data_IF_886055350706
#
_entry.id   IF_886055350706
#
_cell.length_a   1.000
_cell.length_b   1.000
_cell.length_c   1.000
_cell.angle_alpha   90.00
_cell.angle_beta   90.00
_cell.angle_gamma   90.00
#
_symmetry.space_group_name_H-M   'P 1'
#
loop_
_entity.id
_entity.type
_entity.pdbx_description
1 polymer ?
#
# COMPACT_ATOMS: atom_id res chain seq x y z
N UNK A 1 3.66 9.11 -18.28
CA UNK A 1 4.12 8.78 -16.80
C UNK A 1 5.99 9.01 -17.03
N UNK A 2 6.32 9.64 -15.85
CA UNK A 2 7.67 9.87 -15.88
C UNK A 2 8.44 8.78 -15.60
N UNK A 3 9.79 8.26 -16.29
CA UNK A 3 10.68 7.49 -15.96
C UNK A 3 11.55 7.52 -14.73
N UNK A 4 12.54 6.65 -14.49
CA UNK A 4 13.03 6.67 -13.20
C UNK A 4 14.75 7.73 -13.01
N UNK A 5 14.66 8.48 -14.29
CA UNK A 5 15.94 9.47 -14.32
C UNK A 5 14.84 11.01 -14.28
N UNK A 6 13.80 10.78 -14.77
CA UNK A 6 12.81 11.71 -14.12
C UNK A 6 12.42 12.22 -12.85
N UNK A 7 11.64 11.12 -12.19
CA UNK A 7 11.68 11.12 -10.94
C UNK A 7 12.81 11.73 -10.36
N UNK A 8 13.92 11.27 -9.98
CA UNK A 8 14.96 11.68 -9.49
C UNK A 8 15.05 12.97 -9.68
N UNK A 9 15.07 13.75 -11.14
CA UNK A 9 15.29 15.31 -11.02
C UNK A 9 14.22 15.69 -10.56
N UNK A 10 12.90 15.32 -11.10
CA UNK A 10 11.75 16.41 -10.63
C UNK A 10 10.64 16.17 -9.64
N UNK A 11 10.92 15.07 -8.76
CA UNK A 11 9.89 14.44 -8.13
C UNK A 11 10.56 14.25 -6.52
N UNK A 12 12.13 13.15 -7.00
CA UNK A 12 12.70 12.86 -5.01
C UNK A 12 13.11 14.05 -4.56
N UNK A 13 13.47 15.25 -4.86
CA UNK A 13 14.10 16.04 -3.63
C UNK A 13 13.08 16.94 -3.07
N UNK A 14 11.96 17.23 -3.95
CA UNK A 14 11.09 17.77 -3.41
C UNK A 14 9.77 17.44 -2.44
N UNK A 15 9.75 15.74 -2.78
CA UNK A 15 9.12 14.90 -2.40
C UNK A 15 9.43 14.57 -1.24
N UNK A 16 11.16 14.55 -0.99
CA UNK A 16 11.87 14.43 0.60
C UNK A 16 11.88 15.72 1.15
N UNK A 17 12.01 16.75 0.72
CA UNK A 17 12.11 18.26 1.56
C UNK A 17 10.31 18.30 2.38
N UNK A 18 9.87 17.71 1.76
CA UNK A 18 8.21 18.02 2.18
C UNK A 18 8.19 17.08 3.35
N UNK A 19 8.51 15.40 3.00
CA UNK A 19 8.41 14.53 3.79
C UNK A 19 9.54 15.03 5.33
N UNK A 20 10.87 15.24 4.99
CA UNK A 20 11.36 15.91 6.34
C UNK A 20 11.03 16.90 6.82
N UNK A 21 10.29 18.18 6.40
CA UNK A 21 9.70 19.06 6.80
C UNK A 21 8.24 18.90 7.51
N UNK A 22 7.78 17.94 7.39
CA UNK A 22 6.77 17.65 7.57
C UNK A 22 7.20 16.77 9.23
N UNK A 23 7.93 15.94 8.91
CA UNK A 23 8.50 14.79 9.96
C UNK A 23 9.48 15.86 11.26
N UNK A 24 9.81 17.15 10.69
CA UNK A 24 10.68 18.42 11.22
C UNK A 24 9.79 18.86 12.09
N UNK A 25 8.64 19.22 11.59
CA UNK A 25 7.40 20.23 12.32
C UNK A 25 6.66 19.60 13.33
N UNK A 26 6.12 18.02 13.20
CA UNK A 26 5.26 17.80 13.69
C UNK A 26 5.92 16.29 14.26
N UNK A 27 7.12 15.86 14.12
CA UNK A 27 7.42 14.79 14.89
C UNK A 27 6.66 13.19 14.28
N UNK A 28 6.04 13.53 13.12
CA UNK A 28 4.86 12.29 12.85
C UNK A 28 5.37 12.24 11.19
N UNK A 29 5.90 10.88 10.69
CA UNK A 29 6.06 10.33 9.73
C UNK A 29 4.36 10.33 8.83
N UNK A 30 4.55 10.67 7.29
CA UNK A 30 3.45 10.71 6.32
C UNK A 30 3.48 9.79 5.88
N UNK A 31 2.45 9.34 5.57
CA UNK A 31 1.61 8.26 4.56
C UNK A 31 1.71 8.39 3.06
N UNK A 32 2.19 7.67 2.08
CA UNK A 32 2.68 8.10 0.88
C UNK A 32 1.91 6.95 -0.07
N UNK A 33 0.42 7.24 -0.67
CA UNK A 33 0.29 6.67 -2.04
C UNK A 33 0.54 7.10 -3.36
N UNK A 34 0.98 5.90 -4.20
CA UNK A 34 1.58 5.88 -5.36
C UNK A 34 0.79 4.81 -6.02
N UNK A 35 0.16 5.10 -7.30
CA UNK A 35 -0.36 4.72 -8.02
C UNK A 35 0.25 4.10 -9.21
N UNK A 36 0.04 2.88 -9.88
CA UNK A 36 0.52 2.38 -10.83
C UNK A 36 2.14 2.01 -10.56
N UNK A 37 2.79 0.87 -11.41
CA UNK A 37 4.20 0.59 -10.83
C UNK A 37 5.15 1.22 -10.58
N UNK A 38 5.44 1.29 -9.76
CA UNK A 38 6.75 2.18 -8.75
C UNK A 38 7.89 1.55 -8.25
N UNK A 39 7.84 0.02 -8.98
CA UNK A 39 9.14 -0.90 -8.71
C UNK A 39 10.68 0.08 -8.93
N UNK A 40 10.58 0.48 -10.23
CA UNK A 40 11.62 1.35 -10.47
C UNK A 40 12.22 2.82 -10.01
N UNK A 41 11.68 3.17 -8.76
CA UNK A 41 11.61 4.23 -8.03
C UNK A 41 11.68 3.82 -6.33
N UNK A 42 11.46 2.05 -6.23
CA UNK A 42 11.82 2.02 -4.90
C UNK A 42 12.52 2.52 -4.17
N UNK A 43 14.26 2.72 -4.75
CA UNK A 43 15.31 3.05 -4.20
C UNK A 43 15.01 4.96 -3.76
N UNK A 44 14.15 5.46 -4.24
CA UNK A 44 13.92 6.83 -4.18
C UNK A 44 12.98 7.07 -2.59
N UNK A 45 11.97 5.82 -2.86
CA UNK A 45 10.84 5.87 -1.82
C UNK A 45 11.27 5.53 -0.08
N UNK A 46 12.17 4.86 -0.37
CA UNK A 46 12.77 4.00 0.76
C UNK A 46 13.24 4.81 2.14
N UNK A 47 14.09 6.31 0.86
CA UNK A 47 14.57 7.65 1.79
C UNK A 47 13.81 8.47 2.15
N UNK A 48 12.38 8.41 2.04
CA UNK A 48 11.63 9.06 2.57
C UNK A 48 11.07 9.06 4.10
N UNK A 49 10.67 10.66 4.58
CA UNK A 49 9.98 10.09 6.22
C UNK A 49 8.42 9.03 5.93
N UNK A 50 8.40 8.05 5.62
CA UNK A 50 7.32 7.78 5.69
C UNK A 50 6.80 6.62 7.00
N UNK A 51 5.74 6.93 7.84
CA UNK A 51 5.20 5.94 8.06
C UNK A 51 4.46 4.42 7.41
N UNK A 52 4.24 4.92 6.16
CA UNK A 52 3.67 3.12 5.29
C UNK A 52 3.76 4.03 3.96
N UNK A 53 4.02 3.18 2.60
CA UNK A 53 4.10 3.49 1.49
C UNK A 53 2.30 2.67 0.87
N UNK A 54 1.48 3.46 0.40
CA UNK A 54 0.19 2.67 -0.29
C UNK A 54 0.92 2.31 -1.46
N UNK A 55 0.60 1.00 -1.81
CA UNK A 55 0.62 0.62 -2.91
C UNK A 55 -0.37 0.39 -3.79
N UNK A 56 -0.30 0.12 -5.03
CA UNK A 56 -1.27 0.38 -6.21
C UNK A 56 -1.53 -1.03 -6.44
N UNK A 57 -2.62 -1.85 -7.02
CA UNK A 57 -3.31 -3.22 -7.11
C UNK A 57 -2.30 -3.78 -7.89
N UNK A 58 -1.67 -2.68 -8.80
CA UNK A 58 -0.68 -3.78 -9.94
C UNK A 58 0.91 -4.23 -9.58
N UNK A 59 0.88 -3.95 -8.51
CA UNK A 59 1.77 -4.09 -7.70
C UNK A 59 1.89 -5.59 -7.30
N UNK A 60 3.01 -6.32 -7.50
CA UNK A 60 3.34 -7.70 -6.57
C UNK A 60 3.54 -7.68 -5.38
N UNK A 61 2.49 -7.88 -4.10
CA UNK A 61 2.68 -8.16 -2.96
C UNK A 61 4.16 -8.24 -2.59
N UNK A 62 3.95 -9.62 -2.48
CA UNK A 62 5.27 -10.76 -2.28
C UNK A 62 6.73 -9.56 -2.68
N UNK A 63 7.01 -9.64 -4.15
CA UNK A 63 8.24 -8.99 -4.29
C UNK A 63 7.65 -7.53 -3.25
N UNK A 64 6.64 -6.24 -3.19
CA UNK A 64 6.92 -5.68 -2.36
C UNK A 64 7.29 -5.48 -0.88
N UNK A 65 7.13 -6.62 -0.42
CA UNK A 65 7.03 -7.57 0.80
C UNK A 65 8.60 -7.64 1.22
N UNK A 66 9.08 -8.36 -0.01
CA UNK A 66 10.60 -8.72 0.15
C UNK A 66 11.39 -7.92 -0.13
N UNK A 67 11.30 -6.90 -0.78
CA UNK A 67 12.11 -5.63 -1.47
C UNK A 67 12.10 -4.03 -0.83
N UNK A 68 10.79 -3.71 -1.29
CA UNK A 68 10.33 -2.28 -0.03
C UNK A 68 9.97 -2.60 1.32
N UNK A 69 9.27 -3.21 1.38
CA UNK A 69 9.27 -3.85 2.89
C UNK A 69 10.13 -3.86 3.51
N UNK A 70 11.42 -4.25 3.21
CA UNK A 70 12.39 -4.39 4.63
C UNK A 70 13.20 -2.79 4.64
N UNK A 71 12.72 -1.95 4.10
CA UNK A 71 12.76 -0.29 3.97
C UNK A 71 11.77 0.59 4.74
N UNK A 72 10.59 0.03 4.65
CA UNK A 72 9.57 1.27 5.13
C UNK A 72 8.03 -0.22 5.01
N UNK A 73 7.33 0.54 5.93
CA UNK A 73 6.21 -0.45 6.29
C UNK A 73 5.15 0.27 4.61
N UNK A 74 4.49 -0.78 4.70
CA UNK A 74 3.85 -0.76 3.46
C UNK A 74 2.23 -1.23 3.64
N UNK A 75 1.56 -0.59 2.58
CA UNK A 75 0.31 -0.67 3.07
C UNK A 75 -0.57 -1.23 1.16
N UNK A 76 -1.60 -1.90 1.64
CA UNK A 76 -2.66 -2.35 0.42
C UNK A 76 -2.59 -3.69 0.88
N UNK A 77 -2.93 -4.59 -0.90
CA UNK A 77 -3.19 -3.99 -2.06
C UNK A 77 -4.17 -4.44 -3.14
N UNK A 78 -5.23 -5.21 -2.26
CA UNK A 78 -6.62 -5.49 -2.57
C UNK A 78 -6.78 -5.24 -3.78
N UNK A 79 -7.40 -5.10 -5.69
CA UNK A 79 -8.10 -4.58 -6.02
C UNK A 79 -9.27 -3.65 -5.91
N UNK A 80 -9.02 -2.63 -5.92
CA UNK A 80 -10.72 -1.84 -5.87
C UNK A 80 -11.44 -2.16 -6.15
N UNK A 81 -11.71 -2.26 -7.81
CA UNK A 81 -12.44 -3.07 -8.82
C UNK A 81 -13.21 -3.91 -9.26
N UNK A 82 -11.47 -4.72 -9.54
CA UNK A 82 -12.30 -6.62 -10.05
C UNK A 82 -12.55 -7.44 -9.12
N UNK A 83 -12.15 -6.77 -7.16
CA UNK A 83 -12.12 -7.60 -6.27
C UNK A 83 -13.42 -6.72 -5.14
N UNK A 84 -13.05 -5.83 -5.09
CA UNK A 84 -13.71 -5.19 -3.84
C UNK A 84 -14.99 -4.77 -4.58
N UNK A 85 -15.21 -4.14 -5.60
CA UNK A 85 -16.60 -3.66 -6.41
C UNK A 85 -16.99 -4.47 -7.10
N UNK A 86 -16.34 -5.02 -8.05
CA UNK A 86 -17.13 -6.43 -8.64
C UNK A 86 -16.90 -8.10 -8.26
N UNK A 87 -16.20 -8.25 -7.76
CA UNK A 87 -15.99 -10.07 -7.18
C UNK A 87 -17.54 -10.27 -5.61
N UNK A 88 -17.27 -11.46 -5.88
CA UNK A 88 -18.72 -11.95 -5.11
C UNK A 88 -17.52 -11.93 -3.38
N UNK A 89 -18.47 -12.13 -2.32
CA UNK A 89 -18.19 -12.08 -1.10
C UNK A 89 -16.61 -13.12 -0.89
N UNK A 90 -16.83 -13.82 -1.49
CA UNK A 90 -15.69 -15.73 -1.25
C UNK A 90 -14.56 -14.75 -1.91
N UNK A 91 -14.66 -13.78 -3.04
CA UNK A 91 -13.46 -13.53 -3.79
C UNK A 91 -12.56 -12.53 -3.09
N UNK A 92 -13.62 -11.81 -2.31
CA UNK A 92 -12.89 -10.46 -1.56
C UNK A 92 -12.52 -11.56 -0.40
N UNK A 93 -12.73 -12.06 0.30
CA UNK A 93 -12.22 -12.93 1.40
C UNK A 93 -11.04 -13.84 0.97
N UNK A 94 -11.03 -14.14 -0.07
CA UNK A 94 -9.47 -14.79 -1.08
C UNK A 94 -8.90 -13.94 -0.80
N UNK A 95 -8.89 -12.59 -1.50
CA UNK A 95 -7.72 -11.81 -2.05
C UNK A 95 -7.57 -10.85 -0.75
N UNK A 96 -8.31 -10.74 0.28
CA UNK A 96 -7.85 -10.43 1.51
C UNK A 96 -6.89 -10.80 2.34
N UNK A 97 -7.15 -12.40 2.83
CA UNK A 97 -6.42 -13.46 2.69
C UNK A 97 -5.02 -13.65 2.18
N UNK A 98 -5.14 -13.27 1.02
CA UNK A 98 -3.91 -13.42 0.32
C UNK A 98 -3.01 -12.55 0.70
N UNK A 99 -3.69 -11.02 0.77
CA UNK A 99 -2.59 -9.79 0.88
C UNK A 99 -2.60 -10.14 2.50
N UNK A 100 -2.98 -10.62 3.35
CA UNK A 100 -2.28 -10.48 4.93
C UNK A 100 -1.51 -11.58 5.09
N UNK A 101 -1.52 -12.52 4.38
CA UNK A 101 -0.62 -13.56 4.83
C UNK A 101 0.70 -13.02 4.30
N UNK A 102 0.71 -12.68 2.99
CA UNK A 102 2.23 -12.13 1.94
C UNK A 102 2.58 -10.58 2.76
N UNK A 103 1.62 -9.59 3.04
CA UNK A 103 2.22 -8.46 3.33
C UNK A 103 2.68 -8.56 5.07
N UNK A 104 2.05 -9.15 5.61
CA UNK A 104 2.25 -9.25 7.11
C UNK A 104 3.96 -9.95 7.06
N UNK A 105 4.63 -10.58 6.36
CA UNK A 105 6.09 -10.93 6.21
C UNK A 105 7.15 -9.84 5.59
N UNK A 106 6.51 -8.42 4.99
CA UNK A 106 7.06 -7.42 5.36
C UNK A 106 8.01 -6.74 6.87
N UNK A 107 9.47 -6.70 6.89
CA UNK A 107 9.82 -6.71 7.86
C UNK A 107 9.48 -5.28 8.75
N UNK A 108 9.61 -4.41 7.92
CA UNK A 108 8.98 -2.80 8.63
C UNK A 108 7.71 -3.03 8.92
N UNK A 109 6.34 -3.96 8.61
CA UNK A 109 4.97 -3.77 8.76
C UNK A 109 4.21 -4.02 7.78
N UNK A 110 3.28 -4.31 8.01
CA UNK A 110 1.87 -4.05 7.09
C UNK A 110 0.46 -3.84 7.53
N UNK A 111 -0.20 -2.78 6.72
CA UNK A 111 -1.16 -2.49 6.34
C UNK A 111 -2.32 -3.01 5.18
N UNK A 112 -3.39 -3.78 5.89
CA UNK A 112 -4.19 -4.35 5.24
C UNK A 112 -4.72 -2.87 4.47
N UNK A 113 -4.99 -2.62 2.99
CA UNK A 113 -5.31 -1.45 2.42
C UNK A 113 -6.01 -2.28 0.98
N UNK A 114 -6.98 -1.32 0.46
CA UNK A 114 -7.30 -1.53 -1.03
C UNK A 114 -5.92 -1.33 -1.86
N UNK A 115 -5.38 -1.02 -3.15
CA UNK A 115 -4.26 -0.86 -3.67
C UNK A 115 -4.73 0.76 -4.18
N UNK A 116 -5.61 1.58 -4.52
CA UNK A 116 -6.38 2.96 -4.73
C UNK A 116 -7.78 3.06 -4.07
N UNK A 117 -7.84 3.83 -4.63
CA UNK A 117 -9.55 4.41 -3.88
C UNK A 117 -10.52 3.24 -4.42
N UNK A 118 -11.85 3.03 -3.63
CA UNK A 118 -12.92 2.16 -3.64
C UNK A 118 -13.21 3.20 -4.66
N UNK A 119 -13.90 2.73 -5.80
CA UNK A 119 -15.22 3.36 -6.53
C UNK A 119 -16.45 3.83 -5.40
N UNK A 120 -16.96 5.01 -6.10
CA UNK A 120 -17.87 5.75 -5.28
C UNK A 120 -19.26 4.69 -4.91
N UNK A 121 -19.42 4.16 -6.47
CA UNK A 121 -20.64 3.40 -6.70
C UNK A 121 -20.45 2.08 -6.45
N UNK A 122 -19.33 2.07 -5.08
CA UNK A 122 -19.30 0.07 -4.72
C UNK A 122 -21.21 0.39 -3.88
N UNK A 123 -21.21 -1.15 -3.83
CA UNK A 123 -22.02 -1.36 -3.00
C UNK A 123 -21.94 -1.54 -1.17
N UNK A 124 -22.03 -1.11 -0.68
CA UNK A 124 -21.80 -0.91 1.01
C UNK A 124 -21.49 -2.26 1.55
N UNK A 125 -22.19 -3.29 1.12
CA UNK A 125 -22.06 -4.53 1.20
C UNK A 125 -20.82 -5.13 1.30
N UNK A 126 -19.70 -4.38 0.25
CA UNK A 126 -18.73 -5.17 -0.18
C UNK A 126 -17.62 -4.26 0.53
N UNK A 127 -17.89 -3.36 1.80
CA UNK A 127 -17.19 -3.10 2.32
C UNK A 127 -16.81 -3.50 4.11
N UNK A 128 -18.04 -4.16 4.19
CA UNK A 128 -18.61 -5.38 4.80
C UNK A 128 -18.09 -6.52 4.62
N UNK A 129 -18.14 -6.99 3.82
CA UNK A 129 -17.70 -8.01 3.43
C UNK A 129 -15.44 -8.11 3.42
N UNK A 130 -15.16 -6.59 3.19
CA UNK A 130 -13.92 -6.62 3.08
C UNK A 130 -13.51 -6.55 4.89
N UNK A 131 -14.41 -5.82 5.39
CA UNK A 131 -13.87 -5.84 6.73
C UNK A 131 -14.13 -7.05 7.49
N UNK A 132 -14.95 -7.72 7.15
CA UNK A 132 -15.08 -8.99 8.19
C UNK A 132 -14.40 -9.91 7.52
N UNK A 133 -13.45 -10.05 6.17
CA UNK A 133 -12.51 -10.81 6.05
C UNK A 133 -10.95 -9.65 6.37
N UNK A 134 -10.88 -8.98 6.92
CA UNK A 134 -9.96 -8.42 7.48
C UNK A 134 -9.72 -8.79 9.03
N UNK A 135 -11.03 -9.01 9.82
CA UNK A 135 -11.06 -9.41 10.95
C UNK A 135 -10.87 -10.75 11.48
N UNK A 136 -11.12 -11.55 10.05
CA UNK A 136 -11.07 -13.07 10.19
C UNK A 136 -9.37 -13.42 9.77
N UNK A 137 -8.81 -12.76 9.41
CA UNK A 137 -7.53 -12.74 8.62
C UNK A 137 -6.38 -12.25 9.08
N UNK A 138 -6.87 -11.16 9.83
CA UNK A 138 -6.03 -10.23 10.25
C UNK A 138 -5.21 -10.54 12.30
N UNK A 139 -5.65 -11.56 12.66
CA UNK A 139 -5.24 -11.45 13.75
C UNK A 139 -4.02 -12.20 13.90
N UNK A 140 -3.11 -11.20 14.89
CA UNK A 140 -1.62 -11.22 15.04
C UNK A 140 -1.86 -12.85 15.93
N UNK A 141 -1.22 -13.42 15.45
CA UNK A 141 -0.46 -14.77 16.82
C UNK A 141 0.57 -14.33 16.91
N UNK A 142 0.54 -13.60 18.35
CA UNK A 142 1.81 -13.78 19.03
C UNK A 142 3.06 -14.67 19.46
#
# INVERSE_FOLDING_TARGET
>A
LIGPKMYEKFVFPYTKELTDYAYAKTGHKVSLHMCGDTRSIWKYLGQYQLNELSLDNIIDIKQAADEIGSEVPIAGNVDPVSIVMKGRKEEIFADVKRCVEIGSKAKKGYTLATGCDIPETTDPQKIDWFMDAARACGEYKG
#
